data_IF_077370988178
#
_entry.id   IF_077370988178
#
_cell.length_a   1.000
_cell.length_b   1.000
_cell.length_c   1.000
_cell.angle_alpha   90.00
_cell.angle_beta   90.00
_cell.angle_gamma   90.00
#
_symmetry.space_group_name_H-M   'P 1'
#
loop_
_entity.id
_entity.type
_entity.pdbx_description
1 polymer ?
#
# COMPACT_ATOMS: atom_id res chain seq x y z
N UNK A 1 30.38 14.40 -5.79
CA UNK A 1 29.27 16.12 -5.84
C UNK A 1 27.91 15.12 -6.48
N UNK A 2 27.67 13.60 -6.24
CA UNK A 2 26.58 13.18 -6.81
C UNK A 2 25.67 12.94 -5.15
N UNK A 3 26.50 13.05 -3.88
CA UNK A 3 26.22 12.77 -2.82
C UNK A 3 25.27 13.82 -2.26
N UNK A 4 25.22 15.41 -2.77
CA UNK A 4 24.56 16.10 -2.31
C UNK A 4 23.35 16.66 -2.62
N UNK A 5 22.78 15.78 -4.27
CA UNK A 5 21.72 15.82 -4.84
C UNK A 5 20.58 14.94 -4.29
N UNK A 6 20.70 13.75 -3.45
CA UNK A 6 20.15 12.57 -2.76
C UNK A 6 19.50 13.27 -1.76
N UNK A 7 20.58 14.36 -0.81
CA UNK A 7 20.48 14.57 0.28
C UNK A 7 18.52 15.60 0.50
N UNK A 8 19.16 16.80 -0.32
CA UNK A 8 17.79 17.39 -0.74
C UNK A 8 16.46 16.89 -0.93
N UNK A 9 16.25 15.53 -1.13
CA UNK A 9 15.16 15.16 -1.36
C UNK A 9 14.78 14.30 -0.44
N UNK A 10 15.21 13.34 0.02
CA UNK A 10 14.65 12.94 1.36
C UNK A 10 14.85 13.70 2.49
N UNK A 11 15.40 14.82 2.30
CA UNK A 11 15.34 16.00 3.38
C UNK A 11 13.61 16.56 3.00
N UNK A 12 13.53 16.81 2.02
CA UNK A 12 11.98 17.48 1.11
C UNK A 12 10.76 16.57 1.82
N UNK A 13 10.79 15.31 1.32
CA UNK A 13 9.89 14.61 1.93
C UNK A 13 10.00 14.11 3.67
N UNK A 14 10.89 14.39 4.78
CA UNK A 14 11.54 14.18 5.69
C UNK A 14 12.07 15.91 6.51
N UNK A 15 12.81 16.67 6.17
CA UNK A 15 12.58 17.82 6.43
C UNK A 15 11.26 18.96 6.20
N UNK A 16 10.16 18.53 5.23
CA UNK A 16 8.98 18.87 5.78
C UNK A 16 8.12 18.75 7.00
N UNK A 17 9.45 18.52 7.95
CA UNK A 17 8.85 18.23 9.45
C UNK A 17 9.71 18.84 10.19
N UNK A 18 10.10 20.36 9.82
CA UNK A 18 10.43 20.72 11.23
C UNK A 18 10.51 22.80 11.44
N UNK A 19 9.78 23.39 10.74
CA UNK A 19 9.55 24.81 11.27
C UNK A 19 8.54 24.96 12.35
N UNK A 20 8.91 25.43 13.08
CA UNK A 20 8.61 25.94 14.61
C UNK A 20 7.83 25.14 15.54
N UNK A 21 9.14 24.78 16.65
CA UNK A 21 8.67 25.24 18.26
C UNK A 21 9.96 25.64 18.39
N UNK A 22 10.08 27.12 19.11
CA UNK A 22 10.81 27.74 19.62
C UNK A 22 11.54 27.04 20.95
N UNK A 23 12.46 27.23 21.76
CA UNK A 23 12.82 26.04 22.63
C UNK A 23 12.13 26.43 24.28
N UNK A 24 11.56 25.35 24.30
CA UNK A 24 11.61 24.62 25.66
C UNK A 24 11.76 23.60 26.18
N UNK A 25 12.50 23.15 26.81
CA UNK A 25 13.11 21.70 26.93
C UNK A 25 12.00 21.05 26.89
N UNK A 26 11.39 20.21 26.70
CA UNK A 26 10.05 19.35 26.67
C UNK A 26 10.58 18.59 27.64
N UNK A 27 9.85 18.66 28.54
CA UNK A 27 9.34 17.63 29.82
C UNK A 27 8.76 16.63 29.19
N UNK A 28 8.75 15.32 29.29
CA UNK A 28 8.29 14.18 28.66
C UNK A 28 6.61 14.49 28.76
N UNK A 29 6.19 15.10 28.10
CA UNK A 29 4.69 14.66 28.12
C UNK A 29 4.12 13.01 28.54
N UNK A 30 3.79 12.61 29.44
CA UNK A 30 3.46 11.58 29.99
C UNK A 30 2.22 10.92 28.43
N UNK A 31 3.15 9.89 28.13
CA UNK A 31 2.47 8.96 27.05
C UNK A 31 1.10 8.75 27.59
N UNK A 32 0.02 9.13 27.72
CA UNK A 32 -1.47 8.38 28.50
C UNK A 32 -1.50 6.60 27.89
N UNK A 33 -1.17 5.82 28.75
CA UNK A 33 -1.27 4.49 28.01
C UNK A 33 -2.69 3.93 27.17
N UNK A 34 -2.35 3.40 26.15
CA UNK A 34 -3.65 2.84 25.61
C UNK A 34 -4.78 2.42 27.09
N UNK A 35 -5.84 2.74 26.56
CA UNK A 35 -7.21 2.27 27.21
C UNK A 35 -6.99 1.03 27.13
N UNK A 36 -6.76 -0.23 27.81
CA UNK A 36 -7.16 -1.49 27.64
C UNK A 36 -8.31 -1.76 26.64
N UNK A 37 -8.37 -2.54 25.29
CA UNK A 37 -9.11 -2.37 24.52
C UNK A 37 -10.30 -3.49 25.14
N UNK A 38 -11.20 -2.93 26.52
CA UNK A 38 -12.25 -4.33 27.03
C UNK A 38 -12.83 -5.18 25.61
N UNK A 39 -13.26 -4.85 24.99
CA UNK A 39 -13.78 -5.29 23.51
C UNK A 39 -13.02 -4.12 22.40
N UNK A 40 -13.03 -5.16 20.93
CA UNK A 40 -12.83 -4.59 20.02
C UNK A 40 -13.92 -3.46 19.53
N UNK A 41 -13.23 -2.16 19.15
CA UNK A 41 -13.91 -0.90 19.06
C UNK A 41 -13.74 -0.42 17.72
N UNK A 42 -14.67 -0.44 16.87
CA UNK A 42 -14.77 -0.45 15.23
C UNK A 42 -15.23 1.42 15.18
N UNK A 43 -15.04 2.09 16.33
CA UNK A 43 -14.92 3.46 15.82
C UNK A 43 -14.34 4.36 15.07
N UNK A 44 -14.44 5.04 13.97
CA UNK A 44 -13.72 5.74 12.76
C UNK A 44 -12.12 6.30 13.96
N UNK A 45 -11.68 7.14 13.11
CA UNK A 45 -9.73 7.31 13.02
C UNK A 45 -10.11 8.47 14.33
N UNK A 46 -9.42 8.18 15.25
CA UNK A 46 -9.40 9.61 16.22
C UNK A 46 -8.64 10.89 15.62
N UNK A 47 -9.91 11.98 15.73
CA UNK A 47 -9.32 13.11 15.47
C UNK A 47 -9.41 14.07 16.34
N UNK A 48 -8.41 14.76 16.47
CA UNK A 48 -8.75 15.92 17.45
C UNK A 48 -7.25 17.10 17.13
N UNK A 49 -7.86 18.45 17.41
CA UNK A 49 -7.36 19.36 16.96
C UNK A 49 -7.00 19.37 15.31
N UNK A 50 -7.46 19.43 14.52
CA UNK A 50 -7.06 19.06 13.24
C UNK A 50 -6.59 18.00 12.62
N UNK A 51 -5.89 16.62 13.25
CA UNK A 51 -5.16 15.78 13.52
C UNK A 51 -5.33 14.63 13.60
N UNK A 52 -5.60 13.74 12.67
CA UNK A 52 -5.70 12.09 12.68
C UNK A 52 -4.54 11.49 14.03
N UNK A 53 -4.91 10.25 14.64
CA UNK A 53 -4.29 9.71 15.02
C UNK A 53 -3.98 8.70 14.86
N UNK A 54 -3.07 7.23 15.09
CA UNK A 54 -2.85 6.32 15.59
C UNK A 54 -3.79 5.81 16.76
N UNK A 55 -4.22 4.23 16.55
CA UNK A 55 -4.66 3.51 17.61
C UNK A 55 -3.65 3.26 18.92
N UNK A 56 -2.42 2.74 18.16
CA UNK A 56 -1.88 2.54 19.37
C UNK A 56 -0.38 3.54 19.34
N UNK A 57 0.81 3.46 19.96
CA UNK A 57 1.45 4.62 20.79
C UNK A 57 2.49 4.81 19.39
N UNK A 58 2.73 6.23 18.65
CA UNK A 58 3.34 6.55 17.49
C UNK A 58 4.37 7.35 17.54
N UNK A 59 5.35 7.28 17.06
CA UNK A 59 6.72 8.20 17.41
C UNK A 59 7.50 8.30 15.66
N UNK A 60 7.33 9.42 15.87
CA UNK A 60 7.88 9.91 14.18
C UNK A 60 9.66 10.62 14.94
N UNK A 61 10.65 9.66 13.65
CA UNK A 61 11.96 10.06 14.20
C UNK A 61 11.70 11.57 14.73
N UNK A 62 12.62 12.33 15.13
CA UNK A 62 13.31 13.47 15.61
C UNK A 62 14.25 14.03 14.43
N UNK A 63 14.38 15.29 14.43
CA UNK A 63 15.47 16.03 13.54
C UNK A 63 16.49 15.60 13.87
N UNK A 64 16.59 15.58 15.27
CA UNK A 64 18.18 15.06 15.33
C UNK A 64 18.41 13.20 15.01
N UNK A 65 17.19 12.34 14.90
CA UNK A 65 17.79 11.05 14.70
C UNK A 65 17.56 10.85 13.27
N UNK A 66 17.02 12.05 12.13
CA UNK A 66 16.89 12.26 10.82
C UNK A 66 18.66 12.70 10.22
N UNK A 67 18.80 13.54 10.77
CA UNK A 67 20.72 13.86 10.99
C UNK A 67 21.72 12.92 11.39
N UNK A 68 21.31 12.39 11.98
CA UNK A 68 22.08 10.83 12.41
C UNK A 68 22.10 9.61 11.62
N UNK A 69 20.76 9.83 11.07
CA UNK A 69 20.45 8.55 9.97
C UNK A 69 21.42 9.04 8.34
N UNK A 70 20.88 10.25 8.16
CA UNK A 70 21.79 10.73 7.30
C UNK A 70 23.43 11.03 7.07
N UNK A 71 23.84 11.26 8.02
CA UNK A 71 25.40 11.09 8.40
C UNK A 71 25.68 10.05 7.95
N UNK A 72 25.15 8.53 8.85
CA UNK A 72 25.51 7.35 8.57
C UNK A 72 25.33 6.77 7.51
N UNK A 73 23.96 7.00 6.44
CA UNK A 73 24.04 6.60 5.24
C UNK A 73 25.03 7.65 4.62
N UNK A 74 25.17 8.79 4.67
CA UNK A 74 26.51 9.28 3.20
C UNK A 74 27.92 8.49 3.84
N UNK A 75 28.09 8.46 5.35
CA UNK A 75 29.58 7.44 5.41
C UNK A 75 29.70 5.87 4.71
N UNK A 76 28.45 5.45 4.86
CA UNK A 76 28.66 3.93 3.79
C UNK A 76 28.16 3.88 2.94
N UNK A 77 28.24 5.42 2.06
CA UNK A 77 28.44 5.12 0.60
C UNK A 77 26.88 5.06 0.14
N UNK A 78 25.62 5.00 1.00
CA UNK A 78 24.55 4.62 0.45
C UNK A 78 24.29 3.16 0.18
N UNK A 79 22.84 3.06 -0.70
CA UNK A 79 22.34 1.65 -0.69
C UNK A 79 22.84 1.38 -1.88
N UNK A 80 23.99 -0.21 -1.95
CA UNK A 80 24.20 -0.95 -3.19
C UNK A 80 23.43 -1.49 -3.91
N UNK A 81 23.45 -0.57 -5.33
CA UNK A 81 22.44 -1.86 -6.28
C UNK A 81 22.57 -3.15 -6.39
N UNK A 82 21.48 -3.71 -6.67
CA UNK A 82 22.08 -5.22 -6.51
C UNK A 82 22.50 -5.99 -7.50
N UNK A 83 23.16 -7.23 -7.22
CA UNK A 83 24.09 -8.05 -8.68
C UNK A 83 23.89 -7.87 -9.90
N UNK A 84 24.36 -7.09 -10.69
CA UNK A 84 24.79 -6.76 -11.84
C UNK A 84 23.94 -5.49 -12.34
N UNK A 85 23.62 -4.72 -11.12
CA UNK A 85 22.51 -3.56 -11.62
C UNK A 85 21.47 -3.24 -11.12
N UNK A 86 20.89 -2.70 -11.33
CA UNK A 86 19.22 -2.24 -11.69
C UNK A 86 18.45 -3.18 -12.46
N UNK A 87 19.10 -2.93 -13.89
CA UNK A 87 19.21 -3.29 -14.94
C UNK A 87 18.55 -4.99 -15.31
N UNK A 88 19.81 -5.45 -14.24
CA UNK A 88 19.13 -7.16 -14.02
C UNK A 88 17.94 -7.59 -13.36
N UNK A 89 17.30 -6.42 -12.71
CA UNK A 89 16.20 -7.11 -11.86
C UNK A 89 15.07 -7.41 -12.92
N UNK A 90 14.90 -8.72 -12.86
CA UNK A 90 13.81 -8.90 -13.81
C UNK A 90 12.42 -8.21 -14.01
N UNK A 91 12.16 -8.11 -15.10
CA UNK A 91 10.49 -7.43 -15.51
C UNK A 91 9.80 -8.30 -16.14
N UNK A 92 8.95 -8.74 -16.23
CA UNK A 92 8.14 -9.73 -16.82
C UNK A 92 6.71 -8.84 -17.79
N UNK A 93 6.40 -9.43 -18.51
CA UNK A 93 5.72 -8.25 -19.51
C UNK A 93 4.24 -9.10 -19.50
N UNK A 94 3.18 -8.74 -18.80
CA UNK A 94 2.01 -9.12 -18.47
C UNK A 94 1.42 -9.42 -19.92
N UNK A 95 0.33 -10.54 -20.45
CA UNK A 95 -0.24 -11.13 -20.86
C UNK A 95 -1.36 -9.66 -21.31
N UNK A 96 -1.18 -8.77 -21.49
CA UNK A 96 -2.04 -7.17 -22.02
C UNK A 96 -3.18 -7.38 -22.46
N UNK A 97 -3.58 -8.70 -23.43
CA UNK A 97 -4.70 -9.19 -23.68
C UNK A 97 -5.58 -9.68 -23.05
N UNK A 98 -5.27 -10.27 -22.59
CA UNK A 98 -5.80 -11.19 -21.09
C UNK A 98 -6.28 -10.71 -19.93
N UNK A 99 -5.33 -9.57 -19.36
CA UNK A 99 -5.85 -8.82 -18.68
C UNK A 99 -6.88 -7.79 -19.07
N UNK A 100 -7.12 -7.28 -20.49
CA UNK A 100 -7.69 -6.58 -21.05
C UNK A 100 -9.27 -7.46 -21.03
N UNK A 101 -9.60 -8.86 -21.55
CA UNK A 101 -10.39 -9.18 -21.56
C UNK A 101 -10.84 -9.85 -20.49
N UNK A 102 -10.01 -10.36 -19.51
CA UNK A 102 -10.69 -11.07 -18.29
C UNK A 102 -11.86 -10.04 -17.16
N UNK A 103 -12.79 -11.26 -17.30
CA UNK A 103 -13.97 -10.59 -16.60
C UNK A 103 -14.61 -11.46 -15.57
N UNK A 104 -13.94 -13.01 -15.51
CA UNK A 104 -14.23 -13.65 -14.75
C UNK A 104 -12.84 -14.44 -13.61
N UNK A 105 -11.88 -14.56 -14.02
CA UNK A 105 -10.78 -15.26 -13.08
C UNK A 105 -10.39 -14.10 -12.11
N UNK A 106 -10.05 -14.79 -10.93
CA UNK A 106 -9.69 -13.35 -10.00
C UNK A 106 -8.19 -13.56 -10.16
N UNK A 107 -7.39 -12.56 -10.58
CA UNK A 107 -5.96 -11.90 -10.66
C UNK A 107 -5.80 -11.31 -10.08
N UNK A 108 -4.16 -11.17 -9.73
CA UNK A 108 -3.21 -10.58 -9.10
C UNK A 108 -1.77 -10.35 -10.12
N UNK A 109 -1.74 -8.88 -10.52
CA UNK A 109 -0.75 -8.56 -11.45
C UNK A 109 0.44 -7.47 -10.13
N UNK A 110 1.12 -7.75 -9.96
CA UNK A 110 2.47 -6.67 -9.14
C UNK A 110 2.96 -5.82 -10.08
N UNK A 111 2.38 -4.27 -10.24
CA UNK A 111 3.39 -3.51 -11.14
C UNK A 111 4.31 -2.99 -10.85
N UNK A 112 4.58 -2.72 -9.32
CA UNK A 112 5.61 -2.61 -8.62
C UNK A 112 5.36 -1.59 -7.46
N UNK A 113 5.82 -1.33 -6.51
CA UNK A 113 5.92 -0.84 -5.60
C UNK A 113 4.58 -1.30 -4.90
N UNK A 114 3.86 -0.58 -4.59
CA UNK A 114 2.64 -0.66 -3.80
C UNK A 114 1.22 -1.10 -4.84
N UNK A 115 2.08 -0.81 -5.74
CA UNK A 115 0.79 -0.83 -7.25
C UNK A 115 0.61 -2.12 -7.41
N UNK A 116 -0.50 -2.53 -7.17
CA UNK A 116 -1.21 -4.24 -7.24
C UNK A 116 -2.45 -3.31 -8.19
N UNK A 117 -2.56 -4.44 -9.11
CA UNK A 117 -3.85 -4.97 -10.49
C UNK A 117 -4.33 -6.36 -9.34
N UNK A 118 -5.91 -5.98 -9.14
CA UNK A 118 -6.23 -7.02 -8.22
C UNK A 118 -7.88 -6.85 -9.78
N UNK A 119 -7.97 -7.98 -10.35
CA UNK A 119 -9.13 -8.33 -11.02
C UNK A 119 -10.08 -9.49 -10.48
N UNK A 120 -11.04 -8.90 -10.02
CA UNK A 120 -11.90 -9.86 -9.08
C UNK A 120 -13.57 -9.11 -9.51
N UNK A 121 -14.36 -9.88 -9.57
CA UNK A 121 -16.00 -9.68 -9.74
C UNK A 121 -15.80 -8.99 -11.35
N UNK A 122 -14.98 -9.46 -11.77
CA UNK A 122 -15.66 -8.49 -13.50
C UNK A 122 -14.49 -6.82 -13.34
N UNK A 123 -14.19 -6.73 -12.05
CA UNK A 123 -13.52 -5.10 -12.21
C UNK A 123 -12.37 -5.18 -11.90
N UNK A 124 -11.74 -4.32 -12.47
CA UNK A 124 -10.07 -3.88 -11.90
C UNK A 124 -10.16 -3.00 -11.31
N UNK A 125 -9.63 -2.97 -9.95
CA UNK A 125 -8.84 -2.37 -9.18
C UNK A 125 -7.30 -2.51 -9.32
N UNK A 126 -7.17 -1.04 -8.95
CA UNK A 126 -5.99 -0.39 -8.95
C UNK A 126 -5.84 0.23 -7.52
N UNK A 127 -4.33 -0.95 -6.79
CA UNK A 127 -3.95 -0.28 -5.18
C UNK A 127 -2.81 0.79 -5.70
N UNK A 128 -2.81 2.08 -5.09
CA UNK A 128 -1.69 3.25 -4.77
C UNK A 128 -0.84 3.21 -6.04
N UNK A 129 -1.71 4.05 -7.66
CA UNK A 129 -0.98 4.14 -8.83
C UNK A 129 0.53 4.82 -8.68
N UNK A 130 1.41 4.04 -8.86
CA UNK A 130 2.64 4.69 -8.99
C UNK A 130 3.59 4.65 -10.29
N UNK A 131 3.05 5.30 -11.27
CA UNK A 131 3.80 5.29 -12.94
C UNK A 131 4.91 6.17 -13.28
N UNK A 132 5.02 7.25 -12.56
CA UNK A 132 5.94 7.83 -12.56
C UNK A 132 7.33 7.58 -12.31
N UNK A 133 8.61 8.52 -12.80
CA UNK A 133 9.71 7.72 -12.84
C UNK A 133 10.12 8.64 -11.09
N UNK A 134 9.80 9.26 -10.80
CA UNK A 134 9.87 9.50 -9.37
C UNK A 134 8.81 9.66 -8.26
N UNK A 135 9.04 9.36 -6.97
CA UNK A 135 8.38 9.20 -6.16
C UNK A 135 8.93 11.32 -5.07
N UNK A 136 8.65 11.58 -6.15
CA UNK A 136 8.15 13.65 -5.64
C UNK A 136 7.06 14.25 -6.01
N UNK A 137 7.00 15.08 -5.15
CA UNK A 137 6.73 16.54 -6.22
C UNK A 137 7.32 17.22 -7.64
N UNK A 138 8.58 16.78 -8.00
CA UNK A 138 9.38 17.62 -8.90
C UNK A 138 9.96 16.11 -9.64
N UNK A 139 9.73 16.53 -10.61
CA UNK A 139 10.32 15.75 -12.21
C UNK A 139 11.81 15.16 -11.98
N UNK A 140 12.51 16.46 -11.08
CA UNK A 140 14.07 16.05 -11.26
C UNK A 140 14.85 15.91 -9.98
N UNK A 141 14.27 15.85 -8.95
CA UNK A 141 15.01 15.43 -7.71
C UNK A 141 13.60 14.78 -6.92
N UNK A 142 14.56 13.93 -6.47
CA UNK A 142 13.20 12.78 -5.45
C UNK A 142 13.61 11.26 -5.74
N UNK A 143 13.36 10.07 -4.70
CA UNK A 143 13.57 8.40 -5.38
C UNK A 143 12.91 8.26 -6.40
N UNK A 144 14.15 8.15 -7.32
CA UNK A 144 14.28 7.53 -8.57
C UNK A 144 13.76 6.45 -9.19
N UNK A 145 12.77 5.57 -9.68
CA UNK A 145 12.18 4.55 -10.15
C UNK A 145 13.56 4.16 -10.51
N UNK A 146 14.16 2.39 -9.97
CA UNK A 146 15.25 2.07 -10.70
C UNK A 146 14.87 0.72 -11.20
N UNK A 147 13.93 0.61 -11.39
CA UNK A 147 13.15 -0.87 -12.22
C UNK A 147 11.79 -0.29 -12.57
N UNK A 148 12.02 -0.52 -14.52
CA UNK A 148 10.93 0.37 -15.17
C UNK A 148 9.52 -0.38 -14.68
N UNK A 149 8.35 0.29 -15.20
CA UNK A 149 6.45 -0.01 -14.77
C UNK A 149 7.34 -2.04 -15.92
N UNK A 150 5.79 -2.16 -16.07
CA UNK A 150 6.20 -3.36 -17.02
C UNK A 150 5.11 -3.14 -17.89
N UNK A 151 3.68 -2.06 -18.04
CA UNK A 151 3.34 -1.39 -18.98
C UNK A 151 2.86 0.29 -18.46
N UNK A 152 2.57 0.76 -19.41
CA UNK A 152 1.61 1.88 -19.00
C UNK A 152 0.56 2.03 -18.74
N UNK A 153 -0.06 3.07 -18.26
CA UNK A 153 -1.47 3.21 -18.07
C UNK A 153 -2.66 3.08 -19.19
N UNK A 154 -2.15 3.77 -20.08
CA UNK A 154 -2.67 3.51 -21.59
C UNK A 154 -2.47 2.37 -22.15
N UNK A 155 -1.21 1.45 -21.76
CA UNK A 155 -1.24 0.05 -22.33
C UNK A 155 -2.22 -0.79 -21.74
N UNK A 156 -2.53 -0.54 -20.42
CA UNK A 156 -3.23 -1.75 -19.88
C UNK A 156 -4.58 -1.99 -19.55
N UNK A 157 -5.01 -2.76 -18.72
CA UNK A 157 -6.65 -2.55 -18.54
C UNK A 157 -7.58 -1.35 -18.25
N UNK A 158 -8.93 -1.32 -18.45
CA UNK A 158 -9.41 -0.08 -17.80
C UNK A 158 -10.00 -0.56 -16.65
N UNK A 159 -8.98 0.15 -15.68
CA UNK A 159 -9.04 0.37 -14.28
C UNK A 159 -10.61 0.84 -13.63
N UNK A 160 -11.47 0.26 -12.99
CA UNK A 160 -12.49 0.38 -12.76
C UNK A 160 -12.40 1.26 -11.09
N UNK A 161 -11.63 0.83 -10.81
CA UNK A 161 -11.66 1.59 -8.90
C UNK A 161 -10.34 1.56 -8.57
N UNK A 162 -10.25 2.63 -8.33
CA UNK A 162 -8.55 3.10 -7.48
C UNK A 162 -8.66 3.65 -6.09
N UNK A 163 -7.57 2.85 -5.26
CA UNK A 163 -7.36 2.76 -4.30
C UNK A 163 -6.19 3.34 -3.22
N UNK A 164 -6.18 4.88 -2.35
CA UNK A 164 -5.15 5.11 -2.23
C UNK A 164 -5.05 4.58 -1.08
N UNK A 165 -4.01 4.55 -0.38
CA UNK A 165 -4.09 4.06 1.47
C UNK A 165 -3.42 5.43 1.60
N UNK A 166 -2.56 6.04 1.45
CA UNK A 166 -2.10 7.20 2.26
C UNK A 166 -2.06 8.32 1.08
N UNK A 167 -1.37 9.94 1.61
CA UNK A 167 -1.20 10.92 0.48
C UNK A 167 0.80 10.57 0.38
N UNK A 168 1.22 9.99 1.07
CA UNK A 168 2.74 10.08 0.37
C UNK A 168 3.27 10.16 -1.11
N UNK A 169 3.97 10.59 -1.22
CA UNK A 169 4.44 10.88 -2.93
C UNK A 169 4.56 9.36 -4.17
N UNK A 170 5.25 8.37 -3.15
CA UNK A 170 4.89 6.64 -3.41
C UNK A 170 3.68 6.20 -3.51
N UNK A 171 2.72 6.66 -3.42
CA UNK A 171 1.54 6.33 -3.18
C UNK A 171 0.36 7.14 -3.81
N UNK A 172 0.28 8.03 -3.55
CA UNK A 172 -0.14 9.31 -4.11
C UNK A 172 0.65 10.06 -5.62
N UNK A 173 0.50 9.64 -6.42
CA UNK A 173 1.35 10.10 -7.74
C UNK A 173 0.18 10.81 -8.45
N UNK A 174 0.78 12.32 -8.73
CA UNK A 174 -0.13 13.11 -9.15
C UNK A 174 -0.15 12.76 -11.13
N UNK A 175 0.85 12.58 -11.83
CA UNK A 175 0.62 11.89 -13.11
C UNK A 175 -0.30 10.86 -13.27
N UNK A 176 -0.09 9.64 -12.31
CA UNK A 176 -0.81 8.04 -12.78
C UNK A 176 -2.23 8.94 -12.17
N UNK A 177 -2.67 9.73 -11.14
CA UNK A 177 -4.41 9.58 -10.66
C UNK A 177 -5.06 10.33 -12.05
N UNK A 178 -4.18 11.55 -12.68
CA UNK A 178 -4.47 12.79 -13.64
C UNK A 178 -4.79 11.53 -14.97
N UNK A 179 -3.41 10.47 -15.41
CA UNK A 179 -4.07 9.98 -15.96
C UNK A 179 -5.00 8.75 -16.23
N UNK A 180 -5.22 8.40 -14.96
CA UNK A 180 -6.55 7.50 -14.76
C UNK A 180 -7.76 8.28 -14.66
N UNK A 181 -8.07 9.18 -14.20
CA UNK A 181 -9.04 9.92 -14.26
C UNK A 181 -9.17 10.76 -15.70
N UNK A 182 -8.40 10.51 -16.78
CA UNK A 182 -8.40 10.77 -18.09
C UNK A 182 -8.76 9.92 -19.52
N UNK A 183 -8.62 8.49 -18.59
CA UNK A 183 -8.37 7.63 -19.10
C UNK A 183 -9.59 6.63 -20.15
N UNK A 184 -9.18 6.43 -21.18
CA UNK A 184 -10.48 5.58 -22.18
C UNK A 184 -11.69 5.29 -21.78
N UNK A 185 -12.87 5.38 -21.74
CA UNK A 185 -14.05 4.57 -21.10
C UNK A 185 -14.51 5.17 -20.18
N UNK A 186 -13.59 6.26 -19.39
CA UNK A 186 -14.22 7.18 -18.22
C UNK A 186 -12.97 6.81 -17.32
N UNK A 187 -13.77 7.47 -16.46
CA UNK A 187 -12.85 7.81 -14.72
C UNK A 187 -13.10 6.74 -13.64
N UNK A 188 -12.10 6.12 -13.04
CA UNK A 188 -12.27 5.15 -12.16
C UNK A 188 -12.94 5.87 -11.08
N UNK A 189 -13.35 5.11 -10.44
CA UNK A 189 -13.83 5.45 -8.85
C UNK A 189 -12.45 5.49 -7.51
N UNK A 190 -12.06 6.60 -7.48
CA UNK A 190 -11.37 6.46 -6.26
C UNK A 190 -11.83 6.75 -5.10
N UNK A 191 -11.27 5.15 -4.63
CA UNK A 191 -11.83 4.91 -3.05
C UNK A 191 -10.51 5.92 -2.32
N UNK A 192 -10.82 6.61 -1.36
CA UNK A 192 -9.42 7.64 -0.61
C UNK A 192 -9.69 7.60 0.64
N UNK A 193 -8.96 7.92 1.85
CA UNK A 193 -8.74 8.17 2.94
C UNK A 193 -9.51 10.06 3.27
N UNK A 194 -10.03 9.69 4.29
CA UNK A 194 -10.92 11.44 4.65
C UNK A 194 -9.73 12.24 4.63
N UNK A 195 -9.84 13.69 3.75
CA UNK A 195 -9.14 14.37 3.32
C UNK A 195 -8.43 14.73 2.27
N UNK A 196 -8.02 13.43 1.70
CA UNK A 196 -7.46 13.09 0.06
C UNK A 196 -8.48 13.69 -1.05
N UNK A 197 -9.33 13.11 -0.71
CA UNK A 197 -10.75 13.82 -1.33
C UNK A 197 -11.06 15.36 -1.72
N UNK A 198 -10.77 15.73 -0.87
CA UNK A 198 -10.57 17.39 -0.97
C UNK A 198 -9.56 18.02 -1.81
N UNK A 199 -8.15 16.71 -1.79
CA UNK A 199 -7.27 17.29 -3.03
C UNK A 199 -7.40 16.79 -4.04
N UNK A 200 -8.04 16.21 -4.27
CA UNK A 200 -8.92 15.23 -5.54
C UNK A 200 -9.43 15.62 -6.32
N UNK A 201 -10.66 16.46 -5.90
CA UNK A 201 -11.33 17.79 -6.11
C UNK A 201 -10.81 18.88 -6.92
N UNK A 202 -10.04 19.05 -5.91
CA UNK A 202 -9.04 20.78 -6.39
C UNK A 202 -8.51 20.07 -7.03
N UNK A 203 -7.88 19.36 -7.56
CA UNK A 203 -7.58 18.74 -9.26
C UNK A 203 -8.37 18.48 -10.14
N UNK A 204 -9.83 18.79 -10.45
CA UNK A 204 -10.84 18.43 -11.02
C UNK A 204 -11.52 16.84 -11.14
N UNK A 205 -10.84 15.84 -10.35
CA UNK A 205 -11.21 14.51 -10.19
C UNK A 205 -12.41 14.36 -9.18
N UNK A 206 -13.90 14.02 -9.59
CA UNK A 206 -14.99 14.13 -9.10
C UNK A 206 -15.41 12.91 -8.57
N UNK A 207 -14.98 11.49 -9.29
CA UNK A 207 -15.86 10.27 -9.28
C UNK A 207 -14.93 9.81 -7.95
N UNK A 208 -14.91 10.36 -6.67
CA UNK A 208 -14.21 10.07 -5.79
C UNK A 208 -15.11 9.85 -4.21
N UNK A 209 -14.65 9.14 -3.62
CA UNK A 209 -15.26 8.74 -2.36
C UNK A 209 -14.26 8.51 -1.04
N UNK A 210 -14.50 9.57 -0.05
CA UNK A 210 -13.49 9.59 1.30
C UNK A 210 -14.49 8.08 1.85
N UNK A 211 -13.31 7.72 2.51
CA UNK A 211 -13.65 6.67 3.62
C UNK A 211 -12.89 6.94 5.30
N UNK A 212 -13.50 6.91 6.26
CA UNK A 212 -12.94 6.44 8.08
C UNK A 212 -12.94 5.50 7.95
N UNK A 213 -12.15 4.58 8.58
CA UNK A 213 -12.01 3.38 9.15
C UNK A 213 -12.89 3.05 9.62
N UNK A 214 -13.21 1.70 9.21
CA UNK A 214 -13.99 1.03 8.92
C UNK A 214 -15.27 1.08 8.08
N UNK A 215 -15.47 2.32 7.47
CA UNK A 215 -16.57 2.45 6.34
C UNK A 215 -16.02 1.58 5.45
N UNK A 216 -17.11 1.65 4.49
CA UNK A 216 -17.33 0.37 2.99
C UNK A 216 -18.07 0.85 2.33
N UNK A 217 -17.81 0.90 0.83
CA UNK A 217 -18.08 0.99 -0.16
C UNK A 217 -18.70 -0.07 -1.11
N UNK A 218 -19.49 -0.25 -1.62
CA UNK A 218 -20.39 -1.18 -2.48
C UNK A 218 -20.08 -0.63 -3.63
N UNK A 219 -19.43 -1.56 -4.61
CA UNK A 219 -19.53 -1.46 -6.02
C UNK A 219 -19.92 -2.80 -6.48
N UNK A 220 -21.09 -2.24 -7.51
CA UNK A 220 -21.41 -2.99 -8.24
C UNK A 220 -20.45 -4.13 -9.72
N UNK A 221 -20.53 -5.15 -9.98
CA UNK A 221 -20.16 -6.29 -10.86
C UNK A 221 -20.14 -5.25 -12.06
N UNK A 222 -19.09 -5.68 -13.14
CA UNK A 222 -19.48 -5.04 -14.43
C UNK A 222 -20.56 -5.94 -15.21
N UNK A 223 -21.02 -5.24 -16.19
CA UNK A 223 -22.36 -5.43 -16.97
C UNK A 223 -22.37 -7.01 -17.25
N UNK A 224 -23.27 -8.03 -16.96
CA UNK A 224 -23.50 -8.74 -16.93
C UNK A 224 -23.03 -10.27 -16.32
N UNK A 225 -22.34 -10.17 -14.97
CA UNK A 225 -22.34 -11.22 -14.15
C UNK A 225 -23.43 -10.88 -13.18
N UNK A 226 -24.56 -11.50 -13.36
CA UNK A 226 -25.81 -10.77 -12.84
C UNK A 226 -25.15 -11.22 -11.50
N UNK A 227 -24.52 -9.98 -10.37
CA UNK A 227 -25.12 -10.22 -9.00
C UNK A 227 -23.56 -10.73 -8.06
N UNK A 228 -22.37 -10.63 -8.39
CA UNK A 228 -21.48 -10.56 -7.27
C UNK A 228 -21.45 -9.18 -6.92
N UNK A 229 -21.02 -8.38 -6.19
CA UNK A 229 -20.53 -7.36 -5.70
C UNK A 229 -19.09 -7.24 -5.28
N UNK A 230 -18.42 -5.94 -5.07
CA UNK A 230 -17.39 -5.59 -4.49
C UNK A 230 -17.96 -4.80 -3.29
N UNK A 231 -17.40 -4.85 -1.79
CA UNK A 231 -17.21 -4.51 -0.94
C UNK A 231 -15.66 -4.17 -0.21
N UNK A 232 -15.93 -2.70 -0.57
CA UNK A 232 -14.30 -2.19 0.02
C UNK A 232 -14.43 -1.62 0.84
N UNK A 233 -14.23 -1.76 2.23
CA UNK A 233 -13.42 -1.49 3.76
C UNK A 233 -12.16 -1.01 3.75
N UNK A 234 -12.45 0.43 4.15
CA UNK A 234 -11.10 0.69 4.61
C UNK A 234 -10.95 0.77 6.03
N UNK A 235 -9.36 0.29 6.59
CA UNK A 235 -9.00 -0.44 7.75
C UNK A 235 -7.99 0.22 8.46
N UNK A 236 -7.65 0.51 9.59
CA UNK A 236 -6.79 1.09 10.11
C UNK A 236 -5.11 0.22 9.75
N UNK A 237 -4.16 1.40 9.83
CA UNK A 237 -2.56 1.10 9.75
C UNK A 237 -2.08 1.25 11.04
N UNK A 238 -0.61 1.69 10.95
CA UNK A 238 -0.11 2.26 12.47
C UNK A 238 1.12 3.00 10.97
N UNK A 239 0.33 4.45 10.41
CA UNK A 239 1.72 5.06 9.80
C UNK A 239 1.25 6.76 10.05
N UNK A 240 0.66 7.28 8.82
CA UNK A 240 1.04 8.65 9.12
C UNK A 240 0.67 9.40 7.34
N UNK A 241 0.30 10.46 7.22
CA UNK A 241 0.47 10.87 5.99
C UNK A 241 1.04 12.48 6.03
N UNK A 242 0.89 12.92 4.76
CA UNK A 242 2.18 14.41 4.55
C UNK A 242 2.01 14.83 3.43
N UNK A 243 1.92 15.99 2.35
CA UNK A 243 3.09 16.22 1.18
C UNK A 243 3.48 17.47 1.19
N UNK A 244 3.34 18.09 2.53
CA UNK A 244 3.56 19.68 2.51
C UNK A 244 4.37 19.41 3.94
N UNK A 245 5.17 20.50 4.88
CA UNK A 245 6.10 20.22 5.60
C UNK A 245 5.05 20.56 7.12
N UNK A 246 3.97 21.40 6.67
CA UNK A 246 2.82 21.53 7.67
C UNK A 246 1.71 20.95 7.85
N UNK A 247 1.15 19.85 7.28
CA UNK A 247 -0.13 19.17 6.50
C UNK A 247 0.03 17.37 7.47
N UNK A 248 1.04 17.72 8.04
CA UNK A 248 1.07 16.02 8.84
C UNK A 248 0.13 15.60 9.34
N UNK A 249 -0.09 14.84 9.28
CA UNK A 249 -1.76 13.66 9.96
C UNK A 249 -3.38 14.45 9.29
N UNK A 250 -2.68 15.48 8.74
CA UNK A 250 -4.17 16.38 8.16
C UNK A 250 -5.04 15.59 7.46
N UNK A 251 -4.91 14.87 6.92
CA UNK A 251 -5.27 13.13 6.04
C UNK A 251 -5.51 11.91 7.11
N UNK A 252 -6.00 11.32 6.70
CA UNK A 252 -6.08 9.84 7.22
C UNK A 252 -5.21 9.14 6.20
N UNK A 253 -5.09 7.89 6.83
CA UNK A 253 -4.16 6.52 6.52
C UNK A 253 -4.79 5.48 6.95
N UNK A 254 -4.45 4.15 5.94
CA UNK A 254 -5.14 3.11 5.93
C UNK A 254 -4.83 1.82 4.96
N UNK A 255 -5.42 0.37 5.52
CA UNK A 255 -4.89 -0.38 4.17
C UNK A 255 -6.73 -0.83 3.83
N UNK A 256 -7.21 -1.69 2.73
CA UNK A 256 -8.18 -1.82 2.19
C UNK A 256 -8.63 -3.57 2.69
N UNK A 257 -9.69 -3.40 3.14
CA UNK A 257 -10.70 -5.33 2.62
C UNK A 257 -11.17 -4.92 1.73
N UNK A 258 -11.23 -5.94 0.34
CA UNK A 258 -11.84 -5.78 -0.76
C UNK A 258 -12.48 -7.37 -0.56
N UNK A 259 -13.88 -7.52 -0.14
CA UNK A 259 -14.69 -8.63 -0.31
C UNK A 259 -15.50 -8.90 -1.57
N UNK A 260 -15.49 -9.56 -2.20
CA UNK A 260 -16.01 -10.61 -3.58
C UNK A 260 -17.47 -11.20 -2.27
N UNK A 261 -19.08 -10.37 -2.59
CA UNK A 261 -20.18 -10.41 -2.12
C UNK A 261 -21.07 -11.25 -3.14
N UNK A 262 -21.08 -12.11 -2.24
CA UNK A 262 -22.36 -13.16 -3.33
C UNK A 262 -23.63 -12.58 -3.04
N UNK A 263 -24.82 -12.38 -3.80
CA UNK A 263 -25.39 -12.03 -4.29
C UNK A 263 -26.84 -12.80 -3.30
N UNK A 264 -26.75 -13.65 -3.47
CA UNK A 264 -27.98 -15.26 -2.62
C UNK A 264 -27.46 -15.12 -1.39
N UNK A 265 -26.38 -14.75 -0.87
CA UNK A 265 -25.76 -14.97 0.78
C UNK A 265 -25.43 -13.79 1.33
N UNK A 266 -25.16 -12.40 1.41
CA UNK A 266 -24.42 -11.58 1.56
C UNK A 266 -23.46 -11.96 2.23
N UNK A 267 -22.86 -12.85 2.46
CA UNK A 267 -21.65 -13.27 2.74
C UNK A 267 -20.52 -13.48 1.07
N UNK A 268 -19.28 -12.67 2.30
CA UNK A 268 -18.31 -13.03 1.56
C UNK A 268 -17.65 -13.88 0.98
N UNK A 269 -17.50 -14.21 -0.07
CA UNK A 269 -16.87 -15.60 -0.67
C UNK A 269 -15.29 -15.98 -1.18
N UNK A 270 -15.01 -14.84 -1.25
CA UNK A 270 -13.43 -14.19 -1.12
C UNK A 270 -13.05 -12.87 -1.10
N UNK A 271 -11.99 -12.91 -0.41
CA UNK A 271 -11.11 -11.77 0.88
C UNK A 271 -10.05 -11.37 -0.08
N UNK A 272 -9.44 -10.29 0.05
CA UNK A 272 -8.50 -9.53 -0.23
C UNK A 272 -7.65 -7.99 0.92
N UNK A 273 -6.76 -8.37 1.46
CA UNK A 273 -6.50 -7.65 2.30
C UNK A 273 -4.74 -6.85 1.71
N UNK A 274 -4.97 -4.98 1.32
CA UNK A 274 -4.15 -4.40 0.67
C UNK A 274 -3.61 -3.67 2.33
N UNK A 275 -2.62 -3.85 2.85
CA UNK A 275 -1.96 -3.56 4.00
C UNK A 275 -1.66 -1.65 3.57
N UNK A 276 -1.36 -1.06 2.64
CA UNK A 276 -0.49 0.06 2.29
C UNK A 276 0.79 0.18 2.84
N UNK A 277 1.35 1.06 3.84
CA UNK A 277 2.44 1.39 4.43
C UNK A 277 1.89 1.15 5.99
N UNK A 278 2.93 0.83 6.73
CA UNK A 278 2.16 0.50 8.26
C UNK A 278 3.86 -0.29 9.08
N UNK A 279 3.68 0.07 10.26
CA UNK A 279 4.65 -0.52 11.06
C UNK A 279 3.51 -1.49 12.27
N UNK A 280 4.20 -2.46 12.80
CA UNK A 280 3.44 -3.72 13.34
C UNK A 280 2.88 -3.23 14.50
N UNK A 281 1.36 -3.59 14.62
CA UNK A 281 0.48 -3.08 16.22
C UNK A 281 -0.38 -4.57 16.29
N UNK A 282 -0.71 -4.37 17.38
CA UNK A 282 -1.85 -5.45 18.00
C UNK A 282 -2.95 -4.88 16.93
N UNK A 283 -3.41 -4.16 16.41
CA UNK A 283 -4.58 -3.87 15.23
C UNK A 283 -5.06 -5.51 14.17
N UNK A 284 -3.51 -5.96 14.07
CA UNK A 284 -3.75 -6.79 12.76
C UNK A 284 -5.03 -8.10 13.50
N UNK A 285 -4.19 -8.58 15.27
CA UNK A 285 -5.38 -9.59 15.72
C UNK A 285 -6.16 -8.91 16.16
N UNK A 286 -6.00 -7.50 17.00
CA UNK A 286 -7.30 -7.73 17.83
C UNK A 286 -8.43 -6.42 16.93
N UNK A 287 -8.13 -6.21 15.44
CA UNK A 287 -9.64 -5.62 15.12
C UNK A 287 -9.77 -6.18 13.68
N UNK A 288 -8.52 -6.07 12.82
CA UNK A 288 -8.79 -6.40 11.66
C UNK A 288 -9.12 -8.03 11.50
N UNK A 289 -8.93 -8.39 11.82
CA UNK A 289 -8.53 -10.53 12.00
C UNK A 289 -10.49 -10.41 12.89
N UNK A 290 -10.22 -10.35 14.04
CA UNK A 290 -11.65 -9.95 14.50
C UNK A 290 -12.78 -9.70 14.40
N UNK A 291 -12.65 -9.02 12.84
CA UNK A 291 -14.11 -8.28 12.10
C UNK A 291 -13.73 -9.08 10.80
N UNK A 292 -12.54 -9.67 10.21
CA UNK A 292 -12.77 -10.40 8.89
C UNK A 292 -12.50 -12.13 8.91
N UNK A 293 -11.82 -12.12 9.89
CA UNK A 293 -12.00 -13.73 10.49
C UNK A 293 -10.44 -14.61 9.48
N UNK A 294 -10.29 -14.16 8.36
CA UNK A 294 -9.46 -14.76 7.15
C UNK A 294 -9.64 -14.01 6.20
N UNK A 295 -8.17 -14.19 5.32
CA UNK A 295 -8.06 -13.40 4.01
C UNK A 295 -7.69 -14.66 2.68
N UNK A 296 -8.16 -14.61 2.15
CA UNK A 296 -7.10 -15.19 0.38
C UNK A 296 -5.92 -15.26 -0.01
N UNK A 297 -6.30 -13.52 0.12
CA UNK A 297 -4.73 -12.92 -0.38
C UNK A 297 -4.54 -11.73 0.28
N UNK A 298 -3.14 -11.50 0.34
CA UNK A 298 -3.31 -9.99 1.27
C UNK A 298 -1.88 -9.50 0.44
N UNK A 299 -1.60 -8.42 0.35
CA UNK A 299 -0.62 -7.38 -0.23
C UNK A 299 -0.03 -6.48 0.66
N UNK A 300 1.16 -7.18 1.35
CA UNK A 300 1.61 -6.70 2.97
C UNK A 300 3.27 -6.35 2.15
N UNK A 301 3.49 -5.10 3.11
CA UNK A 301 4.86 -4.40 2.77
C UNK A 301 6.23 -5.34 3.15
N UNK A 302 6.96 -5.37 2.41
CA UNK A 302 8.58 -5.91 3.04
C UNK A 302 9.84 -5.35 2.66
N UNK A 303 9.48 -4.00 2.31
CA UNK A 303 11.15 -3.08 2.15
C UNK A 303 10.13 -1.57 2.91
N UNK A 304 11.42 -0.51 3.09
CA UNK A 304 11.56 0.13 3.99
C UNK A 304 11.52 0.41 5.18
N UNK A 305 12.28 -0.72 5.62
CA UNK A 305 12.45 -0.89 7.00
C UNK A 305 13.51 -0.78 7.39
N UNK A 306 15.07 -0.13 6.97
CA UNK A 306 15.93 0.46 7.89
C UNK A 306 16.02 1.50 7.48
N UNK A 307 16.83 2.21 8.88
CA UNK A 307 17.16 1.58 9.84
C UNK A 307 16.42 1.45 10.82
N UNK A 308 15.97 0.07 11.46
CA UNK A 308 14.62 -0.18 12.37
C UNK A 308 14.22 1.08 13.44
N UNK A 309 15.84 1.40 13.76
CA UNK A 309 15.50 2.39 14.86
C UNK A 309 14.41 3.57 14.85
N UNK A 310 14.87 3.76 13.62
CA UNK A 310 13.52 5.24 12.98
C UNK A 310 12.29 4.92 12.05
N UNK A 311 12.19 3.78 11.65
CA UNK A 311 11.13 3.23 10.55
C UNK A 311 10.13 2.03 11.17
N UNK A 312 10.79 1.36 12.43
CA UNK A 312 9.90 -0.12 13.54
C UNK A 312 8.57 0.84 13.38
N UNK A 313 8.05 2.07 13.72
CA UNK A 313 6.82 2.56 13.63
C UNK A 313 5.92 2.66 13.10
N UNK A 314 6.80 2.64 11.94
CA UNK A 314 5.83 3.54 10.69
C UNK A 314 6.04 1.96 9.21
N UNK A 315 6.82 1.39 8.84
CA UNK A 315 7.15 0.24 8.26
C UNK A 315 7.21 -0.95 9.21
N UNK A 316 6.78 -2.13 8.68
CA UNK A 316 7.41 -3.37 9.30
C UNK A 316 8.62 -4.01 8.29
N UNK A 317 9.17 -4.74 9.07
CA UNK A 317 10.08 -6.00 8.12
C UNK A 317 9.65 -6.99 7.71
N UNK A 318 10.48 -7.64 7.21
CA UNK A 318 9.94 -9.07 6.42
C UNK A 318 9.43 -10.18 7.61
N UNK A 319 9.77 -10.31 8.72
CA UNK A 319 9.84 -10.61 10.06
C UNK A 319 8.20 -10.11 10.45
N UNK A 320 8.19 -9.13 10.62
CA UNK A 320 6.76 -8.57 11.00
C UNK A 320 5.88 -8.63 9.72
N UNK A 321 6.12 -8.36 8.51
CA UNK A 321 5.15 -8.82 7.74
C UNK A 321 4.45 -10.53 8.07
N UNK A 322 5.95 -11.35 8.04
CA UNK A 322 4.89 -12.96 8.36
C UNK A 322 4.19 -12.60 9.38
N UNK A 323 4.45 -12.41 10.39
CA UNK A 323 3.54 -11.91 11.68
C UNK A 323 2.24 -11.30 11.44
N UNK A 324 1.79 -10.58 10.72
CA UNK A 324 0.75 -9.61 10.01
C UNK A 324 -0.18 -10.81 9.09
N UNK A 325 0.62 -11.71 8.44
CA UNK A 325 0.40 -12.56 7.68
C UNK A 325 -0.67 -14.20 8.50
N UNK A 326 0.35 -14.08 9.59
CA UNK A 326 -0.61 -14.89 10.79
C UNK A 326 -1.22 -14.23 11.51
N UNK A 327 -1.61 -13.22 11.69
CA UNK A 327 -2.08 -12.23 12.90
C UNK A 327 -3.69 -12.17 11.86
N UNK A 328 -3.63 -11.70 10.49
CA UNK A 328 -5.01 -12.06 9.66
C UNK A 328 -5.28 -13.22 9.02
N UNK A 329 -4.46 -14.55 9.40
CA UNK A 329 -4.92 -15.59 8.75
C UNK A 329 -5.40 -15.89 7.45
N UNK A 330 -4.15 -15.39 6.69
CA UNK A 330 -4.25 -14.91 4.96
C UNK A 330 -3.52 -16.53 4.63
N UNK A 331 -4.19 -16.67 3.68
CA UNK A 331 -3.84 -17.82 2.65
C UNK A 331 -2.66 -18.00 2.22
N UNK A 332 -2.53 -17.03 1.69
CA UNK A 332 -1.33 -16.44 1.10
C UNK A 332 -1.18 -14.74 1.10
N UNK A 333 0.36 -14.45 0.93
CA UNK A 333 0.39 -13.29 0.84
C UNK A 333 1.23 -12.81 -0.18
N UNK A 334 1.19 -11.53 -1.04
CA UNK A 334 2.09 -10.92 -1.97
C UNK A 334 3.80 -9.82 -1.33
N UNK A 335 4.72 -10.30 -1.29
CA UNK A 335 5.60 -8.83 -0.57
C UNK A 335 5.32 -7.89 -1.54
N UNK A 336 4.64 -6.38 -1.01
CA UNK A 336 5.24 -5.22 -1.64
C UNK A 336 6.22 -4.29 -1.06
N UNK A 337 6.12 -3.23 -2.25
CA UNK A 337 6.80 -1.71 -0.94
C UNK A 337 7.91 -2.19 -0.96
N UNK A 338 9.05 -3.07 -2.16
CA UNK A 338 10.15 -3.02 -2.07
C UNK A 338 10.79 -2.85 -4.05
N UNK A 339 11.89 -3.23 -4.10
CA UNK A 339 12.16 -3.55 -5.27
C UNK A 339 12.43 -2.56 -6.24
N UNK A 340 11.64 -1.30 -5.88
CA UNK A 340 11.31 -0.54 -7.68
C UNK A 340 11.96 1.01 -7.11
N UNK A 341 11.53 1.80 -6.24
CA UNK A 341 12.54 2.72 -5.12
C UNK A 341 13.52 2.50 -4.24
N UNK A 342 14.63 3.39 -4.09
CA UNK A 342 15.49 2.98 -2.95
C UNK A 342 15.17 4.52 -1.61
N UNK A 343 14.61 3.80 -0.87
CA UNK A 343 13.76 4.83 0.00
C UNK A 343 14.93 4.84 1.39
N UNK A 344 15.16 3.63 1.69
CA UNK A 344 16.02 3.44 2.52
C UNK A 344 16.83 2.91 2.75
N UNK A 345 17.56 2.51 3.79
CA UNK A 345 19.24 1.67 3.71
C UNK A 345 19.58 0.19 3.96
N UNK A 346 18.47 -0.78 3.65
CA UNK A 346 18.68 -1.96 3.96
C UNK A 346 18.72 -2.14 1.53
N UNK A 347 19.76 -2.85 1.51
CA UNK A 347 20.11 -2.96 0.35
C UNK A 347 18.73 -3.85 -1.09
N UNK A 348 18.98 -3.37 -2.00
CA UNK A 348 17.34 -3.10 -2.61
C UNK A 348 17.19 -4.63 -2.93
N UNK A 349 18.19 -5.86 -3.28
CA UNK A 349 17.64 -7.06 -3.09
C UNK A 349 17.25 -7.97 -1.64
N UNK A 350 17.66 -7.18 -0.25
CA UNK A 350 17.60 -8.04 0.89
C UNK A 350 15.87 -8.47 0.84
N UNK A 351 14.99 -7.69 1.05
CA UNK A 351 13.93 -7.85 1.47
C UNK A 351 12.99 -9.06 0.85
N UNK A 352 13.41 -9.34 -0.14
CA UNK A 352 12.77 -11.31 -0.23
C UNK A 352 13.78 -12.23 0.00
N UNK A 353 15.00 -11.61 0.40
CA UNK A 353 15.98 -12.74 1.20
C UNK A 353 15.40 -12.77 2.94
N UNK A 354 15.32 -11.59 3.28
CA UNK A 354 15.22 -11.49 4.80
C UNK A 354 13.30 -12.16 5.35
N UNK A 355 12.55 -11.95 3.94
CA UNK A 355 11.44 -12.86 3.74
C UNK A 355 11.45 -14.12 4.21
N UNK A 356 12.44 -14.86 3.14
CA UNK A 356 12.35 -16.28 2.71
C UNK A 356 12.95 -16.56 4.15
N UNK A 357 14.22 -16.09 4.70
CA UNK A 357 14.44 -16.63 6.66
C UNK A 357 13.47 -16.17 7.47
N UNK A 358 12.24 -15.26 7.06
CA UNK A 358 11.58 -14.79 8.33
C UNK A 358 9.98 -16.08 8.30
N UNK A 359 10.14 -16.84 6.74
CA UNK A 359 9.33 -17.72 6.81
C UNK A 359 9.92 -19.18 7.09
N UNK A 360 11.27 -19.19 7.07
CA UNK A 360 11.99 -20.61 7.46
C UNK A 360 11.76 -20.70 9.43
N UNK A 361 11.89 -19.69 9.79
CA UNK A 361 12.45 -19.30 11.42
C UNK A 361 11.10 -19.55 11.98
N UNK A 362 9.98 -19.13 11.02
CA UNK A 362 8.14 -19.47 11.42
C UNK A 362 7.58 -20.91 10.82
N UNK A 363 8.70 -21.54 10.38
CA UNK A 363 8.49 -22.93 9.73
C UNK A 363 6.92 -23.27 8.97
N UNK A 364 6.29 -21.93 7.79
CA UNK A 364 5.90 -21.18 7.03
C UNK A 364 6.25 -22.26 5.88
N UNK A 365 4.97 -22.47 5.22
CA UNK A 365 6.13 -22.76 3.84
C UNK A 365 6.35 -21.87 2.80
N UNK A 366 7.27 -22.37 1.92
CA UNK A 366 8.08 -20.97 0.94
C UNK A 366 6.55 -20.28 0.01
N UNK A 367 5.74 -20.58 -0.33
CA UNK A 367 4.41 -20.22 -1.63
C UNK A 367 3.32 -20.00 -0.64
N UNK A 368 3.44 -19.59 0.82
CA UNK A 368 2.67 -18.93 1.52
C UNK A 368 2.76 -17.32 1.82
N UNK A 369 3.74 -17.23 1.68
CA UNK A 369 4.51 -15.43 1.49
C UNK A 369 5.40 -15.29 0.43
N UNK A 370 4.69 -14.93 -0.96
CA UNK A 370 5.85 -14.82 -2.42
C UNK A 370 5.91 -13.09 -2.40
N UNK A 371 6.87 -13.25 -3.66
CA UNK A 371 7.46 -12.36 -3.62
C UNK A 371 7.64 -12.78 -5.72
N UNK A 372 6.54 -11.20 -6.17
CA UNK A 372 6.33 -11.61 -7.87
C UNK A 372 7.65 -10.62 -8.24
N UNK A 373 8.18 -11.08 -9.77
CA UNK A 373 8.53 -10.08 -10.23
C UNK A 373 7.94 -8.87 -11.04
N UNK A 374 8.11 -7.47 -11.23
CA UNK A 374 7.43 -6.67 -11.75
C UNK A 374 6.70 -6.91 -13.07
N UNK A 375 5.74 -7.09 -13.10
CA UNK A 375 4.56 -7.29 -14.43
C UNK A 375 4.15 -8.62 -14.17
N UNK A 376 4.61 -9.72 -13.10
CA UNK A 376 4.17 -10.56 -12.75
C UNK A 376 2.63 -11.14 -12.66
N UNK A 377 2.19 -12.11 -13.21
CA UNK A 377 0.87 -11.81 -13.00
C UNK A 377 0.30 -13.32 -12.64
N UNK A 378 -0.62 -13.64 -11.87
CA UNK A 378 -0.96 -14.83 -11.12
C UNK A 378 -2.82 -14.98 -11.08
N UNK A 379 -3.35 -16.04 -11.64
CA UNK A 379 -4.75 -16.34 -11.57
C UNK A 379 -4.72 -17.35 -10.25
N UNK A 380 -5.01 -16.69 -9.32
CA UNK A 380 -6.02 -17.19 -7.89
C UNK A 380 -6.82 -17.65 -7.78
N UNK A 381 -7.80 -17.90 -8.52
CA UNK A 381 -9.20 -18.73 -8.75
C UNK A 381 -9.60 -18.14 -10.46
N UNK A 382 -10.15 -19.16 -10.54
CA UNK A 382 -11.08 -19.47 -11.74
C UNK A 382 -12.25 -20.07 -11.73
N UNK A 383 -13.55 -19.29 -12.03
CA UNK A 383 -14.70 -19.82 -11.99
C UNK A 383 -14.95 -21.69 -12.26
N UNK A 384 -15.80 -22.24 -11.95
CA UNK A 384 -16.15 -23.80 -12.78
C UNK A 384 -16.40 -23.14 -13.81
N UNK A 385 -15.76 -24.53 -14.99
CA UNK A 385 -16.32 -24.30 -15.98
C UNK A 385 -17.76 -24.38 -16.24
N UNK A 386 -18.70 -23.36 -17.27
CA UNK A 386 -20.18 -23.93 -17.20
C UNK A 386 -20.22 -24.93 -17.92
N UNK A 387 -21.30 -25.89 -16.84
CA UNK A 387 -22.01 -27.10 -17.18
C UNK A 387 -22.54 -27.00 -18.39
N UNK A 388 -21.92 -28.21 -19.56
CA UNK A 388 -23.07 -28.02 -20.75
C UNK A 388 -24.51 -28.14 -20.24
N UNK A 389 -25.18 -27.32 -21.07
CA UNK A 389 -26.63 -27.57 -20.98
C UNK A 389 -27.27 -28.71 -21.90
N UNK A 390 -27.92 -29.94 -20.70
CA UNK A 390 -27.77 -31.30 -21.05
C UNK A 390 -29.56 -31.19 -21.80
N UNK A 391 -30.20 -29.76 -22.49
CA UNK A 391 -31.30 -29.47 -23.68
C UNK A 391 -30.88 -30.29 -24.51
N UNK A 392 -31.83 -31.51 -24.62
CA UNK A 392 -31.70 -32.17 -25.96
C UNK A 392 -33.52 -32.23 -25.61
#
# INVERSE_FOLDING_TARGET
>A
MRSIVALSTLLVSLVACSSSVDGERADATPVTPPLPLSQPSFAGAPFRDGHFANLYPFRLPSLGDLADWYWHWTLDGGTEPPPGGYEAVPVDTPDLGYLRANRSDTTVTWVGHATVLLQLAGLNVLTDPQFSQRASPFTFVGPERRVRVPFTIADGPHVDVVLISHNHYDHLDVDSVDALARQPGGSPLFVVPLGVDTWMKARGIDNVVALDWWNARDIASAAGLASDRLRITFVPSQHWGARAPDDRFETLWGGYVIERISPTSAAATWRFYFAGDTGYAPLFHELIHARFDRFDFAAIPIGAYEPRRYLHAQHVDPGEAVRIHRDLNVRQSLGIHWGTFVLTTEPFDQPPKDLAAALARERLPADAFVVFRHGETRVLERPPAPTPSTDR
#
